data_IF_003784752187
#
_entry.id   IF_003784752187
#
_cell.length_a   1.000
_cell.length_b   1.000
_cell.length_c   1.000
_cell.angle_alpha   90.00
_cell.angle_beta   90.00
_cell.angle_gamma   90.00
#
_symmetry.space_group_name_H-M   'P 1'
#
loop_
_entity.id
_entity.type
_entity.pdbx_description
1 polymer ?
#
# COMPACT_ATOMS: atom_id res chain seq x y z
N UNK A 1 -23.24 -40.44 -31.46
CA UNK A 1 -23.13 -40.21 -30.09
C UNK A 1 -21.84 -40.37 -30.03
N UNK A 2 -20.91 -39.38 -29.55
CA UNK A 2 -19.37 -38.86 -29.19
C UNK A 2 -19.17 -38.81 -27.64
N UNK A 3 -19.02 -39.70 -26.81
CA UNK A 3 -18.35 -39.57 -25.60
C UNK A 3 -17.76 -37.92 -25.25
N UNK A 4 -17.87 -37.23 -24.74
CA UNK A 4 -17.40 -36.30 -24.38
C UNK A 4 -16.33 -36.46 -22.77
N UNK A 5 -14.96 -36.04 -23.15
CA UNK A 5 -14.26 -36.12 -22.10
C UNK A 5 -14.63 -35.62 -20.82
N UNK A 6 -14.49 -36.26 -19.47
CA UNK A 6 -14.65 -35.87 -18.54
C UNK A 6 -14.02 -34.68 -18.07
N UNK A 7 -13.68 -33.64 -17.64
CA UNK A 7 -12.75 -32.65 -16.94
C UNK A 7 -12.16 -32.84 -15.54
N UNK A 8 -11.59 -32.53 -15.50
CA UNK A 8 -10.50 -32.75 -14.19
C UNK A 8 -11.70 -32.04 -13.17
N UNK A 9 -11.52 -33.74 -12.12
CA UNK A 9 -12.39 -33.32 -10.61
C UNK A 9 -11.66 -32.22 -9.85
N UNK A 10 -13.10 -31.31 -8.89
CA UNK A 10 -12.33 -30.27 -8.05
C UNK A 10 -12.47 -31.26 -7.27
N UNK A 11 -10.98 -31.63 -6.54
CA UNK A 11 -10.47 -32.30 -5.52
C UNK A 11 -8.78 -32.29 -5.21
N UNK A 12 -7.92 -32.00 -5.63
CA UNK A 12 -7.00 -32.04 -5.71
C UNK A 12 -6.06 -30.57 -5.59
N UNK A 13 -6.61 -29.89 -4.97
CA UNK A 13 -5.79 -28.17 -4.98
C UNK A 13 -5.95 -27.74 -3.35
N UNK A 14 -5.93 -28.52 -2.40
CA UNK A 14 -5.38 -28.17 -1.02
C UNK A 14 -3.96 -27.35 -1.30
N UNK A 15 -3.61 -26.44 -1.74
CA UNK A 15 -2.52 -25.71 -1.19
C UNK A 15 -1.96 -25.98 0.37
N UNK A 16 -1.12 -26.62 -0.05
CA UNK A 16 -0.36 -26.96 1.41
C UNK A 16 0.16 -25.50 2.37
N UNK A 17 -0.82 -25.02 2.56
CA UNK A 17 -0.16 -23.78 3.74
C UNK A 17 1.52 -24.12 4.02
N UNK A 18 2.09 -23.10 3.36
CA UNK A 18 3.68 -22.99 3.94
C UNK A 18 3.90 -22.12 5.21
N UNK A 19 3.35 -22.83 5.98
CA UNK A 19 3.58 -21.83 7.16
C UNK A 19 4.83 -22.40 7.64
N UNK A 20 5.13 -21.06 7.51
CA UNK A 20 6.81 -21.40 7.97
C UNK A 20 6.93 -22.01 9.70
N UNK A 21 7.82 -23.08 9.43
CA UNK A 21 8.17 -23.76 10.92
C UNK A 21 8.14 -22.61 12.02
N UNK A 22 7.60 -22.89 13.20
CA UNK A 22 7.86 -21.77 14.58
C UNK A 22 9.16 -21.69 14.61
N UNK A 23 9.26 -20.55 14.82
CA UNK A 23 11.20 -20.32 15.65
C UNK A 23 11.63 -21.73 16.81
N UNK A 24 12.66 -22.03 16.57
CA UNK A 24 13.17 -23.13 17.68
C UNK A 24 14.26 -22.57 18.27
N UNK A 25 14.92 -21.31 18.49
CA UNK A 25 15.88 -20.89 19.08
C UNK A 25 15.66 -19.45 19.42
N UNK A 26 16.45 -18.97 20.28
CA UNK A 26 16.22 -17.42 21.16
C UNK A 26 16.86 -16.89 19.82
N UNK A 27 17.70 -17.13 18.75
CA UNK A 27 18.35 -16.39 17.40
C UNK A 27 17.54 -16.29 16.05
N UNK A 28 16.79 -17.58 15.94
CA UNK A 28 15.50 -17.01 15.16
C UNK A 28 14.55 -15.98 15.58
N UNK A 29 13.88 -16.44 16.93
CA UNK A 29 13.27 -15.29 17.18
C UNK A 29 13.55 -14.01 17.24
N UNK A 30 14.87 -13.73 17.18
CA UNK A 30 15.69 -12.39 17.22
C UNK A 30 15.35 -11.84 15.85
N UNK A 31 15.10 -12.54 14.35
CA UNK A 31 15.70 -12.52 13.42
C UNK A 31 14.40 -11.45 13.34
N UNK A 32 14.90 -10.27 12.01
CA UNK A 32 14.49 -9.48 11.49
C UNK A 32 14.18 -9.75 10.05
N UNK A 33 12.41 -10.51 9.85
CA UNK A 33 11.97 -11.14 8.63
C UNK A 33 11.53 -9.93 7.94
N UNK A 34 12.21 -9.95 6.62
CA UNK A 34 12.15 -9.03 5.54
C UNK A 34 10.87 -9.18 5.28
N UNK A 35 9.76 -10.11 5.38
CA UNK A 35 8.67 -10.48 5.35
C UNK A 35 8.09 -9.40 5.94
N UNK A 36 8.08 -8.95 7.12
CA UNK A 36 7.32 -8.41 8.28
C UNK A 36 7.77 -7.18 8.60
N UNK A 37 9.11 -6.65 8.87
CA UNK A 37 10.16 -5.77 8.59
C UNK A 37 10.64 -5.08 7.26
N UNK A 38 10.91 -3.18 7.73
CA UNK A 38 11.20 -2.94 6.85
C UNK A 38 12.72 -2.98 5.91
N UNK A 39 12.80 -3.24 5.11
CA UNK A 39 13.78 -3.50 4.39
C UNK A 39 15.15 -2.07 4.75
N UNK A 40 16.08 -3.43 5.44
CA UNK A 40 17.39 -2.73 5.98
C UNK A 40 17.15 -2.65 7.02
N UNK A 41 16.16 -3.11 7.85
CA UNK A 41 16.09 -2.98 9.43
C UNK A 41 16.78 -4.13 9.70
N UNK A 42 17.98 -3.71 11.05
CA UNK A 42 18.85 -4.35 11.54
C UNK A 42 19.15 -4.32 13.20
N UNK A 43 19.71 -5.45 13.63
CA UNK A 43 19.97 -4.88 15.52
C UNK A 43 21.44 -4.26 15.11
N UNK A 44 21.49 -3.30 15.80
CA UNK A 44 23.04 -1.92 16.18
C UNK A 44 24.10 -3.40 17.09
N UNK A 45 25.02 -3.16 17.48
CA UNK A 45 25.90 -3.58 18.38
C UNK A 45 25.33 -3.84 19.67
N UNK A 46 24.56 -2.54 20.52
CA UNK A 46 23.98 -2.94 21.50
C UNK A 46 22.51 -3.85 21.19
N UNK A 47 22.08 -4.67 20.17
CA UNK A 47 20.89 -4.82 19.88
C UNK A 47 19.58 -4.46 19.84
N UNK A 48 19.77 -3.16 19.80
CA UNK A 48 18.33 -2.32 19.49
C UNK A 48 17.98 -2.83 17.68
N UNK A 49 17.08 -1.91 17.45
CA UNK A 49 16.43 -1.83 16.40
C UNK A 49 17.12 -0.45 15.39
N UNK A 50 17.13 -0.60 14.55
CA UNK A 50 17.75 0.19 13.45
C UNK A 50 16.36 0.29 12.23
N UNK A 51 16.15 1.15 12.01
CA UNK A 51 15.25 1.28 10.84
C UNK A 51 15.67 2.57 9.88
N UNK A 52 15.75 2.28 8.52
CA UNK A 52 16.07 3.26 7.57
C UNK A 52 17.50 3.98 8.55
N UNK A 53 18.70 3.25 9.22
CA UNK A 53 19.39 3.75 9.81
C UNK A 53 19.32 4.50 11.06
N UNK A 54 18.33 4.74 11.23
CA UNK A 54 18.12 5.17 12.65
C UNK A 54 17.78 4.58 13.91
N UNK A 55 18.14 4.74 15.06
CA UNK A 55 17.91 3.95 16.12
C UNK A 55 16.50 4.49 17.01
N UNK A 56 15.69 2.90 16.81
CA UNK A 56 14.29 3.40 17.40
C UNK A 56 13.90 4.07 18.92
N UNK A 57 15.54 3.79 19.75
CA UNK A 57 15.44 4.75 20.74
C UNK A 57 15.92 6.28 20.91
N UNK A 58 16.54 6.55 19.51
CA UNK A 58 16.91 7.79 19.33
C UNK A 58 15.32 8.55 18.91
N UNK A 59 14.44 7.58 17.87
CA UNK A 59 13.45 7.87 17.84
C UNK A 59 12.51 8.54 18.85
N UNK A 60 12.36 7.47 19.67
CA UNK A 60 11.26 7.63 20.54
C UNK A 60 11.73 8.53 21.53
N UNK A 61 13.27 8.71 22.32
CA UNK A 61 13.52 9.80 22.03
C UNK A 61 13.20 10.84 22.28
N UNK A 62 12.79 11.65 21.04
CA UNK A 62 12.63 12.40 20.36
C UNK A 62 11.57 12.70 19.80
N UNK A 63 10.59 11.51 19.63
CA UNK A 63 8.76 12.04 19.36
C UNK A 63 8.22 11.31 20.35
N UNK A 64 8.26 10.58 21.77
CA UNK A 64 8.06 9.98 22.31
C UNK A 64 7.26 8.66 21.80
N UNK A 65 6.39 7.91 22.36
CA UNK A 65 5.73 6.66 22.05
C UNK A 65 4.02 6.85 22.72
N UNK A 66 3.26 5.66 21.66
CA UNK A 66 3.36 5.62 21.10
C UNK A 66 4.07 5.72 19.76
N UNK A 67 5.45 5.33 18.47
CA UNK A 67 5.45 6.11 17.20
C UNK A 67 5.18 4.94 16.40
N UNK A 68 4.56 5.06 15.39
CA UNK A 68 4.85 5.27 14.07
C UNK A 68 6.11 5.15 13.18
N UNK A 69 6.80 4.26 12.46
CA UNK A 69 8.01 4.50 12.16
C UNK A 69 7.73 4.12 10.38
N UNK A 70 8.06 4.97 9.17
CA UNK A 70 8.14 4.61 7.93
C UNK A 70 9.12 4.74 7.67
N UNK A 71 9.99 3.84 6.75
CA UNK A 71 11.16 3.68 6.11
C UNK A 71 10.72 3.85 4.60
N UNK A 72 11.28 5.09 4.39
CA UNK A 72 11.19 6.21 2.68
C UNK A 72 11.96 4.77 1.80
N UNK A 73 12.53 4.49 1.91
CA UNK A 73 13.82 3.84 0.90
C UNK A 73 13.08 2.18 0.67
N UNK A 74 12.14 1.70 1.68
CA UNK A 74 11.43 0.76 1.64
C UNK A 74 10.51 0.91 1.05
N UNK A 75 9.30 2.09 1.60
CA UNK A 75 7.99 2.38 0.74
C UNK A 75 8.84 2.66 -0.57
N UNK A 76 9.46 3.35 -1.10
CA UNK A 76 9.46 4.06 -2.23
C UNK A 76 10.25 2.31 -3.01
N UNK A 77 10.89 1.90 -2.53
CA UNK A 77 11.27 -0.06 -3.17
C UNK A 77 9.65 -0.60 -3.62
N UNK A 78 9.00 -0.86 -2.17
CA UNK A 78 7.85 -1.36 -2.79
C UNK A 78 7.07 -1.24 -3.91
N UNK A 79 6.97 0.33 -3.35
CA UNK A 79 5.82 1.00 -4.84
C UNK A 79 6.99 0.63 -6.21
N UNK A 80 8.10 1.13 -6.59
CA UNK A 80 8.37 0.44 -7.42
C UNK A 80 8.68 -0.99 -8.21
N UNK A 81 8.63 -1.94 -6.99
CA UNK A 81 8.26 -2.99 -7.24
C UNK A 81 6.57 -3.41 -7.98
N UNK A 82 5.61 -2.94 -7.57
CA UNK A 82 4.48 -3.32 -7.74
C UNK A 82 4.09 -2.82 -8.99
N UNK A 83 4.73 -1.41 -9.00
CA UNK A 83 4.12 -0.60 -10.50
C UNK A 83 5.21 -1.46 -11.59
N UNK A 84 6.35 -1.97 -11.05
CA UNK A 84 6.56 -3.10 -12.34
C UNK A 84 6.30 -3.77 -12.81
N UNK A 85 5.50 -4.79 -11.56
CA UNK A 85 4.82 -6.30 -11.73
C UNK A 85 3.96 -5.91 -12.62
N UNK A 86 2.68 -5.20 -11.87
CA UNK A 86 1.59 -4.64 -13.04
C UNK A 86 1.25 -4.25 -14.56
N UNK A 87 2.66 -2.96 -14.73
CA UNK A 87 3.21 -2.61 -15.84
C UNK A 87 3.50 -3.95 -16.67
N UNK A 88 4.77 -4.36 -16.22
CA UNK A 88 4.97 -5.48 -17.23
C UNK A 88 4.02 -6.83 -17.27
N UNK A 89 2.98 -6.61 -16.91
CA UNK A 89 1.66 -7.60 -16.75
C UNK A 89 0.54 -6.60 -17.65
N UNK A 90 0.79 -5.46 -18.32
CA UNK A 90 0.22 -5.16 -19.19
C UNK A 90 -0.97 -4.41 -18.63
N UNK A 91 -0.71 -3.60 -17.32
CA UNK A 91 -1.69 -2.74 -16.61
C UNK A 91 -1.40 -1.03 -16.62
N UNK A 92 -2.13 -0.57 -17.52
CA UNK A 92 -1.79 0.88 -17.97
C UNK A 92 -1.50 2.00 -16.85
N UNK A 93 -2.14 2.01 -14.91
CA UNK A 93 -2.20 2.58 -13.74
C UNK A 93 -1.83 1.51 -13.19
N UNK A 94 -1.37 1.79 -12.14
CA UNK A 94 -1.30 1.36 -10.31
C UNK A 94 -1.69 1.91 -10.06
N UNK A 95 -2.35 1.77 -8.63
CA UNK A 95 -3.08 2.92 -7.96
C UNK A 95 -2.71 2.51 -6.17
N UNK A 96 -2.19 3.07 -5.35
CA UNK A 96 -1.85 3.52 -4.40
C UNK A 96 -2.94 3.60 -3.33
N UNK A 97 -3.58 2.63 -2.66
CA UNK A 97 -4.90 2.64 -1.44
C UNK A 97 -4.78 3.44 -0.51
N UNK A 98 -5.12 4.84 -0.72
CA UNK A 98 -4.62 5.92 0.53
C UNK A 98 -5.19 5.55 1.84
N UNK A 99 -6.23 4.32 1.78
CA UNK A 99 -6.68 3.87 3.02
C UNK A 99 -5.94 3.18 4.02
N UNK A 100 -4.71 2.35 3.54
CA UNK A 100 -3.54 1.80 3.90
C UNK A 100 -2.78 3.10 5.21
N UNK A 101 -2.34 3.94 4.85
CA UNK A 101 -2.08 5.22 5.61
C UNK A 101 -1.69 5.88 4.20
N UNK A 102 -2.41 7.47 4.94
CA UNK A 102 -1.68 8.84 3.52
C UNK A 102 -1.05 9.49 4.66
N UNK A 103 -0.04 10.66 4.35
CA UNK A 103 0.32 11.70 4.22
C UNK A 103 0.80 12.37 3.09
N UNK A 104 0.93 13.64 3.39
CA UNK A 104 2.01 14.61 2.21
C UNK A 104 3.14 13.78 2.12
N UNK A 105 4.03 13.17 2.81
CA UNK A 105 4.86 12.51 2.63
C UNK A 105 4.86 11.20 1.35
N UNK A 106 4.13 10.39 1.85
CA UNK A 106 3.40 9.13 1.30
C UNK A 106 2.94 9.30 0.05
N UNK A 107 2.05 10.15 -0.11
CA UNK A 107 1.18 10.62 -1.40
C UNK A 107 2.78 10.91 -2.25
N UNK A 108 3.34 12.07 -2.28
CA UNK A 108 4.50 12.37 -2.66
C UNK A 108 5.44 11.33 -3.33
N UNK A 109 5.53 10.31 -1.95
CA UNK A 109 6.88 9.13 -2.61
C UNK A 109 6.03 8.41 -3.17
N UNK A 110 4.89 7.98 -3.46
CA UNK A 110 4.39 6.59 -4.47
C UNK A 110 4.21 7.21 -5.38
N UNK A 111 3.91 8.31 -5.53
CA UNK A 111 3.90 9.14 -6.82
C UNK A 111 4.73 9.20 -7.60
N UNK A 112 5.58 9.92 -7.14
CA UNK A 112 7.34 9.88 -7.72
C UNK A 112 7.72 9.04 -7.96
N UNK A 113 7.64 7.59 -7.62
CA UNK A 113 7.97 6.05 -8.29
C UNK A 113 6.63 5.74 -9.15
N UNK A 114 6.13 6.71 -9.47
CA UNK A 114 5.03 6.48 -10.45
C UNK A 114 3.78 5.79 -10.30
N UNK A 115 3.35 5.46 -9.22
CA UNK A 115 1.90 4.87 -8.81
C UNK A 115 0.94 6.05 -8.93
N UNK A 116 -0.36 6.12 -8.96
CA UNK A 116 -1.77 6.76 -8.90
C UNK A 116 -1.99 6.05 -7.19
N UNK A 117 -3.14 7.78 -6.80
CA UNK A 117 -3.54 7.37 -5.77
C UNK A 117 -5.17 7.29 -5.74
N UNK A 118 -5.81 5.75 -5.15
CA UNK A 118 -7.27 5.77 -4.71
C UNK A 118 -7.34 6.49 -3.53
N UNK A 119 -8.09 7.11 -3.04
CA UNK A 119 -8.65 7.98 -2.59
C UNK A 119 -10.15 7.74 -2.30
N UNK A 120 -10.73 7.28 -1.23
CA UNK A 120 -11.79 7.24 -0.44
C UNK A 120 -12.42 8.16 0.25
N UNK A 121 -11.88 9.26 0.51
CA UNK A 121 -12.68 10.88 1.60
C UNK A 121 -11.93 11.70 0.86
N UNK A 122 -12.89 12.78 1.80
CA UNK A 122 -12.91 14.15 0.98
C UNK A 122 -11.23 14.67 2.00
N UNK A 123 -11.38 14.01 2.85
CA UNK A 123 -9.71 14.00 3.96
C UNK A 123 -8.69 13.42 3.09
N UNK A 124 -8.80 12.59 2.15
CA UNK A 124 -7.51 11.70 1.88
C UNK A 124 -7.31 12.23 0.58
N UNK A 125 -8.30 13.43 -0.34
CA UNK A 125 -8.13 13.66 -1.31
C UNK A 125 -7.56 15.10 -0.61
N UNK A 126 -8.20 15.80 0.33
CA UNK A 126 -7.21 16.81 0.80
C UNK A 126 -5.86 17.20 0.73
N UNK A 127 -5.29 15.41 1.64
CA UNK A 127 -4.38 15.19 1.49
C UNK A 127 -3.23 15.32 0.40
N UNK A 128 -3.66 14.39 -0.50
CA UNK A 128 -3.25 14.65 -1.81
C UNK A 128 -3.05 15.39 -2.59
N UNK A 129 -4.18 16.50 -2.84
CA UNK A 129 -4.06 17.38 -3.23
C UNK A 129 -2.92 18.51 -2.59
N UNK A 130 -2.87 18.64 -1.50
CA UNK A 130 -1.92 19.36 -0.96
C UNK A 130 -0.03 18.20 -0.73
N UNK A 131 -0.53 17.33 -1.02
CA UNK A 131 1.04 17.04 -1.48
C UNK A 131 1.58 17.37 -3.20
N UNK A 132 0.62 17.82 -3.46
CA UNK A 132 0.83 18.36 -4.84
C UNK A 132 0.58 17.09 -6.01
N UNK A 133 -0.34 16.03 -5.82
CA UNK A 133 0.02 15.27 -6.78
C UNK A 133 -1.17 15.58 -8.03
N UNK A 134 -1.01 15.39 -9.03
CA UNK A 134 -2.27 15.88 -9.81
C UNK A 134 -3.19 15.25 -10.16
N UNK A 135 -4.13 15.85 -10.43
CA UNK A 135 -5.69 14.97 -10.21
C UNK A 135 -5.77 14.26 -11.28
N UNK A 136 -5.16 14.29 -12.42
CA UNK A 136 -5.55 12.92 -13.37
C UNK A 136 -4.67 11.72 -12.77
N UNK A 137 -3.83 11.72 -11.62
CA UNK A 137 -3.63 10.53 -11.09
C UNK A 137 -4.12 10.70 -10.11
N UNK A 138 -5.28 10.89 -9.60
CA UNK A 138 -6.12 10.44 -8.70
C UNK A 138 -7.46 9.69 -9.24
N UNK A 139 -7.89 8.82 -8.07
CA UNK A 139 -9.04 8.28 -8.27
C UNK A 139 -9.73 8.48 -7.28
N UNK A 140 -10.89 8.80 -7.21
CA UNK A 140 -12.53 8.70 -5.74
C UNK A 140 -13.09 7.53 -5.79
N UNK A 141 -12.64 6.67 -4.89
CA UNK A 141 -13.79 5.73 -4.47
C UNK A 141 -14.72 5.61 -3.12
N UNK A 142 -15.11 4.65 -3.29
CA UNK A 142 -16.48 5.32 -2.16
C UNK A 142 -17.72 4.51 -2.53
N UNK A 143 -18.34 3.70 -1.71
CA UNK A 143 -20.00 3.72 -2.02
C UNK A 143 -20.86 4.93 -0.57
N UNK A 144 -20.19 5.93 -0.61
CA UNK A 144 -21.05 6.80 0.26
C UNK A 144 -20.13 8.00 -0.31
N UNK A 145 -20.44 8.54 -1.31
CA UNK A 145 -19.52 9.74 -1.53
C UNK A 145 -20.68 10.84 -1.47
N UNK A 146 -20.51 12.08 -0.70
CA UNK A 146 -21.05 13.22 -0.53
C UNK A 146 -20.73 14.50 -1.75
N UNK A 147 -22.04 15.15 -1.75
CA UNK A 147 -21.81 16.15 -2.97
C UNK A 147 -21.03 16.95 -2.84
N UNK A 148 -20.41 17.41 -1.64
CA UNK A 148 -19.39 18.28 -1.43
C UNK A 148 -17.87 17.53 -1.51
N UNK A 149 -17.87 16.05 -1.81
CA UNK A 149 -16.68 15.05 -1.75
C UNK A 149 -16.57 15.18 -3.58
N UNK A 150 -17.78 15.09 -4.11
CA UNK A 150 -17.55 15.05 -6.03
C UNK A 150 -17.21 16.45 -6.15
N UNK A 151 -17.71 17.43 -5.86
CA UNK A 151 -17.48 18.63 -6.20
C UNK A 151 -16.14 19.18 -5.80
N UNK A 152 -14.99 19.01 -4.49
CA UNK A 152 -13.78 19.40 -4.55
C UNK A 152 -13.65 17.76 -5.63
N UNK A 153 -13.89 17.16 -5.72
CA UNK A 153 -12.85 15.20 -6.63
C UNK A 153 -13.01 16.76 -8.04
N UNK A 154 -14.02 17.37 -8.28
CA UNK A 154 -14.12 18.01 -10.01
C UNK A 154 -13.12 19.36 -9.64
N UNK A 155 -13.35 19.51 -8.55
CA UNK A 155 -12.86 21.09 -8.57
C UNK A 155 -11.34 20.85 -8.77
N UNK A 156 -10.77 19.76 -7.90
CA UNK A 156 -8.93 19.03 -8.36
C UNK A 156 -9.16 18.30 -9.34
N UNK A 157 -9.59 18.57 -10.41
CA UNK A 157 -9.50 17.52 -11.62
C UNK A 157 -9.12 16.12 -11.68
N UNK A 158 -9.82 15.26 -10.64
CA UNK A 158 -9.37 14.13 -10.40
C UNK A 158 -9.77 13.24 -11.54
N UNK A 159 -9.14 12.35 -12.22
CA UNK A 159 -8.86 11.40 -13.22
C UNK A 159 -10.28 10.62 -13.22
N UNK A 160 -10.44 10.00 -12.30
CA UNK A 160 -11.80 9.01 -12.29
C UNK A 160 -12.34 9.29 -10.98
N UNK A 161 -13.85 8.82 -10.84
CA UNK A 161 -14.99 8.70 -10.08
C UNK A 161 -15.64 7.26 -10.20
N UNK A 162 -15.36 6.40 -8.69
CA UNK A 162 -15.98 5.35 -9.50
C UNK A 162 -17.23 5.38 -9.14
N UNK A 163 -17.90 4.52 -9.85
CA UNK A 163 -19.46 4.83 -9.79
C UNK A 163 -20.13 3.29 -8.99
N UNK A 164 -20.66 3.20 -8.16
CA UNK A 164 -20.61 1.92 -7.84
C UNK A 164 -22.53 1.21 -7.39
N UNK A 165 -23.19 3.04 -7.78
CA UNK A 165 -24.78 2.68 -7.37
C UNK A 165 -25.38 3.73 -8.59
N UNK A 166 -26.54 3.43 -8.92
CA UNK A 166 -27.19 4.22 -10.24
C UNK A 166 -27.51 5.51 -9.14
N UNK A 167 -27.50 5.73 -8.08
CA UNK A 167 -27.89 7.03 -7.40
C UNK A 167 -26.48 7.76 -7.28
N UNK A 168 -25.72 6.82 -8.00
CA UNK A 168 -24.00 8.22 -7.98
C UNK A 168 -24.34 8.89 -9.34
N UNK A 169 -25.58 8.77 -10.54
CA UNK A 169 -25.72 8.95 -11.70
C UNK A 169 -26.20 10.27 -11.57
N UNK A 170 -27.06 10.68 -10.37
CA UNK A 170 -28.28 11.50 -10.44
C UNK A 170 -27.94 13.34 -10.35
#
# INVERSE_FOLDING_TARGET
MRAHPAGPRHGDVMAQSTLKPRPSSPGELNALSEAVWPRGSRRNADGAIEIGGVDVRDAVGAFGSPLFILDEADVRHRARHFRSAYVDAGARQVYYAAKAFLSTSVARWVTEEGLSIDVATGGELAVAVRAGVPGERLLLHGNNKSMAEIDAAIAAGVGRIVIDSFEDIV
#
